data_IF_406736691655
#
_entry.id   IF_406736691655
#
_cell.length_a   1.000
_cell.length_b   1.000
_cell.length_c   1.000
_cell.angle_alpha   90.00
_cell.angle_beta   90.00
_cell.angle_gamma   90.00
#
_symmetry.space_group_name_H-M   'P 1'
#
loop_
_entity.id
_entity.type
_entity.pdbx_description
1 polymer ?
#
# COMPACT_ATOMS: atom_id res chain seq x y z
N UNK A 1 11.01 0.35 -23.36
CA UNK A 1 11.62 0.09 -21.82
C UNK A 1 12.82 -0.94 -21.99
N UNK A 2 12.03 -2.19 -22.89
CA UNK A 2 13.21 -3.30 -22.78
C UNK A 2 14.09 -2.97 -24.12
N UNK A 3 14.33 -1.79 -25.10
CA UNK A 3 15.27 -1.48 -25.93
C UNK A 3 16.22 -0.50 -24.91
N UNK A 4 15.47 -0.09 -23.89
CA UNK A 4 16.45 1.18 -23.08
C UNK A 4 17.44 0.10 -21.68
N UNK A 5 16.94 -1.35 -22.01
CA UNK A 5 18.15 -2.16 -20.89
C UNK A 5 17.25 -1.76 -19.53
N UNK A 6 15.97 -0.91 -19.52
CA UNK A 6 15.46 -0.98 -18.28
C UNK A 6 14.38 -2.42 -17.57
N UNK A 7 14.36 -3.15 -18.60
CA UNK A 7 13.15 -4.14 -18.27
C UNK A 7 13.89 -5.56 -18.90
N UNK A 8 14.37 -6.61 -19.19
CA UNK A 8 14.24 -7.81 -19.44
C UNK A 8 13.07 -8.93 -20.11
N UNK A 9 12.09 -8.84 -19.73
CA UNK A 9 10.68 -9.52 -19.65
C UNK A 9 11.02 -10.85 -18.93
N UNK A 10 10.15 -11.93 -19.22
CA UNK A 10 9.99 -13.34 -18.50
C UNK A 10 11.13 -14.16 -19.16
N UNK A 11 11.56 -14.20 -19.99
CA UNK A 11 12.20 -14.78 -21.38
C UNK A 11 11.51 -15.32 -21.99
N UNK A 12 12.04 -15.64 -23.27
CA UNK A 12 11.34 -16.21 -24.72
C UNK A 12 10.28 -15.27 -25.28
N UNK A 13 10.56 -14.08 -25.29
CA UNK A 13 9.93 -12.70 -25.58
C UNK A 13 8.61 -12.38 -24.95
N UNK A 14 8.42 -12.98 -23.54
CA UNK A 14 7.10 -12.53 -22.88
C UNK A 14 7.84 -11.41 -22.19
N UNK A 15 6.69 -10.05 -22.24
CA UNK A 15 6.80 -9.47 -21.08
C UNK A 15 5.72 -9.18 -19.95
N UNK A 16 4.61 -9.69 -20.30
CA UNK A 16 3.91 -9.99 -19.17
C UNK A 16 2.91 -8.44 -18.48
N UNK A 17 2.52 -7.55 -19.89
CA UNK A 17 2.53 -6.56 -19.30
C UNK A 17 1.08 -6.09 -18.37
N UNK A 18 0.47 -7.07 -17.29
CA UNK A 18 -0.37 -7.35 -17.07
C UNK A 18 0.11 -7.72 -15.81
N UNK A 19 1.16 -8.28 -15.86
CA UNK A 19 1.76 -9.07 -14.49
C UNK A 19 1.89 -8.30 -12.92
N UNK A 20 1.76 -8.39 -12.07
CA UNK A 20 1.79 -7.72 -11.07
C UNK A 20 3.74 -7.61 -10.62
N UNK A 21 3.93 -6.28 -10.09
CA UNK A 21 5.58 -6.11 -9.96
C UNK A 21 5.88 -6.67 -8.47
N UNK A 22 6.64 -7.72 -8.29
CA UNK A 22 7.13 -7.68 -7.05
C UNK A 22 8.48 -6.92 -6.51
N UNK A 23 8.74 -6.76 -5.44
CA UNK A 23 9.39 -5.86 -4.89
C UNK A 23 11.43 -6.38 -5.33
N UNK A 24 11.58 -7.46 -5.90
CA UNK A 24 12.58 -7.72 -6.47
C UNK A 24 12.63 -7.29 -7.57
N UNK A 25 11.59 -7.24 -8.67
CA UNK A 25 11.26 -6.76 -10.20
C UNK A 25 11.88 -5.62 -9.78
N UNK A 26 11.21 -4.74 -9.23
CA UNK A 26 11.02 -3.24 -9.46
C UNK A 26 12.32 -3.25 -8.47
N UNK A 27 13.08 -3.55 -7.22
CA UNK A 27 14.62 -3.37 -7.61
C UNK A 27 15.48 -3.46 -8.33
N UNK A 28 14.92 -4.47 -9.66
CA UNK A 28 15.96 -4.48 -10.70
C UNK A 28 15.80 -3.32 -11.64
N UNK A 29 14.38 -2.84 -11.73
CA UNK A 29 14.15 -1.67 -12.83
C UNK A 29 14.71 -0.36 -12.39
N UNK A 30 14.39 -0.34 -10.97
CA UNK A 30 15.20 0.70 -10.26
C UNK A 30 16.71 1.29 -10.52
N UNK A 31 17.03 -0.04 -10.24
CA UNK A 31 18.44 -0.13 -10.20
C UNK A 31 19.03 -0.33 -11.82
N UNK A 32 18.69 -0.58 -12.65
CA UNK A 32 18.47 0.00 -13.91
C UNK A 32 18.54 1.49 -14.33
N UNK A 33 17.68 1.73 -14.23
CA UNK A 33 16.85 3.52 -14.06
C UNK A 33 17.67 3.95 -13.45
N UNK A 34 17.91 4.31 -12.57
CA UNK A 34 18.85 5.32 -11.64
C UNK A 34 20.33 4.96 -12.30
N UNK A 35 20.80 3.75 -12.46
CA UNK A 35 22.26 3.50 -12.51
C UNK A 35 22.86 2.96 -11.46
N UNK A 36 22.11 2.55 -10.40
CA UNK A 36 22.45 2.36 -8.90
C UNK A 36 23.33 1.55 -8.53
N UNK A 37 24.74 1.51 -7.73
CA UNK A 37 25.63 -0.11 -7.84
C UNK A 37 25.93 0.02 -6.21
N UNK A 38 25.79 -1.43 -6.33
CA UNK A 38 26.52 -1.94 -4.30
C UNK A 38 27.66 -2.18 -4.79
N UNK A 39 28.45 -1.99 -3.37
CA UNK A 39 29.93 -1.86 -2.92
C UNK A 39 29.75 -2.51 -1.84
N UNK A 40 28.57 -2.93 -1.61
CA UNK A 40 28.68 -3.41 -0.41
C UNK A 40 27.27 -4.78 -0.15
N UNK A 41 27.24 -5.53 0.63
CA UNK A 41 26.24 -6.52 0.77
C UNK A 41 25.20 -6.02 1.13
N UNK A 42 24.05 -6.95 1.03
CA UNK A 42 22.65 -6.29 1.47
C UNK A 42 22.76 -7.24 2.73
N UNK A 43 22.07 -6.49 3.95
CA UNK A 43 21.94 -7.09 5.31
C UNK A 43 20.60 -7.82 5.36
N UNK A 44 19.75 -7.78 4.17
CA UNK A 44 18.12 -8.39 4.50
C UNK A 44 18.49 -10.09 4.50
N UNK A 45 18.23 -10.73 5.68
CA UNK A 45 18.28 -12.11 5.82
C UNK A 45 17.50 -12.81 5.02
N UNK A 46 16.68 -12.72 4.64
CA UNK A 46 15.62 -12.91 3.25
C UNK A 46 15.94 -13.36 1.77
N UNK A 47 16.96 -12.29 1.47
CA UNK A 47 17.43 -12.05 0.25
C UNK A 47 18.69 -13.11 0.16
N UNK A 48 18.37 -14.37 -1.00
CA UNK A 48 19.27 -15.18 -1.43
C UNK A 48 20.41 -14.58 -2.17
N UNK A 49 21.96 -14.90 -1.64
CA UNK A 49 22.93 -14.08 -2.08
C UNK A 49 23.23 -14.98 -3.94
N UNK A 50 22.75 -15.71 -4.10
CA UNK A 50 22.44 -16.54 -5.54
C UNK A 50 21.22 -16.22 -6.48
N UNK A 51 20.61 -15.31 -5.83
CA UNK A 51 19.13 -14.61 -6.17
C UNK A 51 19.80 -13.73 -7.77
N UNK A 52 18.95 -13.74 -8.50
CA UNK A 52 19.22 -12.66 -9.24
C UNK A 52 19.14 -11.23 -9.37
N UNK A 53 18.40 -11.20 -8.37
CA UNK A 53 17.75 -9.44 -7.64
C UNK A 53 19.05 -9.42 -6.60
N UNK A 54 19.48 -9.90 -5.72
CA UNK A 54 20.92 -9.73 -5.01
C UNK A 54 21.55 -7.89 -5.16
N UNK A 55 22.18 -8.57 -6.45
CA UNK A 55 22.64 -7.38 -6.56
C UNK A 55 21.81 -5.66 -6.51
N UNK A 56 21.08 -5.87 -7.27
CA UNK A 56 19.98 -4.53 -7.00
C UNK A 56 18.88 -4.75 -5.67
N UNK A 57 19.08 -5.16 -5.04
CA UNK A 57 18.27 -5.13 -3.65
C UNK A 57 19.61 -4.44 -2.94
N UNK A 58 20.88 -5.16 -2.79
CA UNK A 58 21.79 -4.43 -2.28
C UNK A 58 22.07 -2.90 -2.76
N UNK A 59 22.23 -2.89 -3.77
CA UNK A 59 22.04 -1.32 -4.47
C UNK A 59 21.12 -0.41 -3.93
N UNK A 60 19.57 -1.23 -3.74
CA UNK A 60 18.79 0.11 -3.07
C UNK A 60 19.15 0.56 -1.92
N UNK A 61 19.20 -0.64 -0.89
CA UNK A 61 19.57 -0.77 0.25
C UNK A 61 21.31 0.59 0.71
N UNK A 62 21.83 0.17 -0.08
CA UNK A 62 23.15 1.12 -0.20
C UNK A 62 23.12 2.50 -0.25
N UNK A 63 22.33 2.78 -1.25
CA UNK A 63 21.94 4.16 -2.06
C UNK A 63 20.66 4.80 -0.95
N UNK A 64 20.45 4.23 0.30
CA UNK A 64 19.15 4.61 0.98
C UNK A 64 17.92 4.57 0.62
N UNK A 65 17.21 3.60 -0.86
CA UNK A 65 16.30 3.87 -1.18
C UNK A 65 15.52 3.37 -0.64
N UNK A 66 16.03 2.02 0.66
CA UNK A 66 14.81 1.23 0.88
C UNK A 66 15.74 0.80 2.23
N UNK A 67 14.78 0.53 3.27
CA UNK A 67 15.14 0.14 4.57
C UNK A 67 14.46 -1.21 4.67
N UNK A 68 13.70 -1.74 3.82
CA UNK A 68 13.33 -3.17 4.22
C UNK A 68 11.90 -3.15 4.18
N UNK A 69 11.39 -4.09 4.70
CA UNK A 69 9.60 -4.03 5.07
C UNK A 69 9.92 -4.79 6.88
N UNK A 70 11.24 -4.27 7.81
CA UNK A 70 11.17 -4.35 8.98
C UNK A 70 11.44 -5.99 9.18
N UNK A 71 12.08 -6.11 10.00
CA UNK A 71 12.99 -7.12 11.12
C UNK A 71 13.85 -7.72 10.44
N UNK A 72 14.46 -6.59 9.26
CA UNK A 72 15.98 -6.79 8.89
C UNK A 72 15.37 -7.93 7.60
N UNK A 73 14.29 -7.60 6.77
CA UNK A 73 13.48 -8.14 5.39
C UNK A 73 13.25 -7.54 4.24
N UNK A 74 13.51 -7.62 3.65
CA UNK A 74 13.13 -7.00 2.40
C UNK A 74 12.26 -7.43 1.64
N UNK A 75 11.44 -9.05 1.88
CA UNK A 75 10.24 -9.63 1.06
C UNK A 75 9.98 -9.22 -0.54
N UNK A 76 11.51 -9.83 -0.76
CA UNK A 76 11.85 -10.00 -2.50
C UNK A 76 10.21 -10.21 -3.18
N UNK A 77 9.59 -11.22 -2.95
CA UNK A 77 8.48 -12.01 -3.68
C UNK A 77 7.00 -10.94 -3.78
N UNK A 78 6.95 -10.43 -2.37
CA UNK A 78 5.48 -9.31 -2.26
C UNK A 78 5.73 -8.71 -3.01
N UNK A 79 4.44 -8.67 -3.46
CA UNK A 79 3.99 -7.41 -4.47
C UNK A 79 3.96 -5.58 -3.99
N UNK A 80 4.35 -5.18 -5.11
CA UNK A 80 4.56 -3.56 -4.61
C UNK A 80 3.36 -3.13 -5.38
N UNK A 81 2.81 -2.43 -3.83
CA UNK A 81 1.45 -1.05 -3.73
C UNK A 81 2.28 0.26 -5.10
N UNK A 82 1.11 0.37 -5.33
CA UNK A 82 1.63 1.78 -5.94
C UNK A 82 1.81 3.19 -4.98
N UNK A 83 1.67 2.88 -3.92
CA UNK A 83 2.21 3.27 -2.71
C UNK A 83 4.06 3.08 -2.18
N UNK A 84 4.45 2.09 -2.15
CA UNK A 84 5.48 1.63 -1.71
C UNK A 84 6.04 1.98 -3.44
N UNK A 85 5.68 1.69 -4.49
CA UNK A 85 6.57 2.04 -6.07
C UNK A 85 6.37 3.52 -5.58
N UNK A 86 5.41 4.72 -5.44
CA UNK A 86 5.61 5.95 -5.62
C UNK A 86 7.07 6.45 -4.24
N UNK A 87 6.88 6.10 -3.27
CA UNK A 87 7.89 5.81 -1.97
C UNK A 87 9.40 5.63 -2.68
N UNK A 88 9.42 3.96 -3.48
CA UNK A 88 10.86 3.85 -3.85
C UNK A 88 11.34 4.95 -5.24
N UNK A 89 10.18 5.33 -5.72
CA UNK A 89 10.87 6.20 -6.99
C UNK A 89 11.26 7.73 -6.26
N UNK A 90 10.45 8.37 -5.55
CA UNK A 90 10.32 9.63 -4.63
C UNK A 90 12.03 9.18 -4.38
N UNK A 91 12.07 8.35 -3.37
CA UNK A 91 13.57 7.97 -2.54
C UNK A 91 14.84 7.74 -3.88
N UNK A 92 14.26 7.27 -4.67
CA UNK A 92 15.51 7.28 -5.87
C UNK A 92 15.59 8.14 -6.68
N UNK A 93 14.58 10.08 -6.99
CA UNK A 93 14.75 10.81 -7.07
C UNK A 93 15.79 11.72 -6.05
N UNK A 94 15.35 11.47 -4.98
CA UNK A 94 16.23 12.19 -4.31
C UNK A 94 17.32 12.13 -3.84
N UNK A 95 17.67 10.89 -4.15
CA UNK A 95 19.73 10.37 -3.71
C UNK A 95 19.87 10.66 -5.11
N UNK A 96 19.91 10.71 -6.41
CA UNK A 96 20.35 11.40 -7.60
C UNK A 96 20.34 13.03 -7.41
N UNK A 97 19.22 14.13 -6.76
CA UNK A 97 19.60 15.01 -6.93
C UNK A 97 20.51 15.49 -5.73
N UNK A 98 20.81 14.99 -4.13
CA UNK A 98 21.59 15.40 -3.72
C UNK A 98 23.27 15.06 -3.50
N UNK A 99 23.43 14.02 -5.34
CA UNK A 99 24.75 13.66 -5.76
C UNK A 99 24.68 14.72 -7.03
N UNK A 100 23.64 15.43 -7.57
CA UNK A 100 23.77 16.03 -8.68
C UNK A 100 23.89 17.91 -7.85
N UNK A 101 23.52 18.34 -6.30
CA UNK A 101 24.20 19.30 -6.08
C UNK A 101 25.57 19.23 -5.42
N UNK A 102 25.97 20.68 -6.08
CA UNK A 102 27.77 20.01 -5.41
C UNK A 102 27.71 21.15 -4.11
N UNK A 103 28.05 20.41 -3.07
CA UNK A 103 28.66 20.76 -1.95
C UNK A 103 28.90 21.83 -1.81
N UNK A 104 28.17 23.37 -1.30
CA UNK A 104 28.12 24.25 -0.83
C UNK A 104 28.65 23.98 0.53
N UNK A 105 29.93 24.08 0.78
CA UNK A 105 30.89 24.28 1.90
C UNK A 105 30.22 25.91 2.69
N UNK A 106 29.91 25.17 3.83
CA UNK A 106 29.85 26.72 5.15
C UNK A 106 30.62 27.30 5.36
N UNK A 107 30.90 28.36 5.05
CA UNK A 107 31.74 29.70 5.66
C UNK A 107 31.65 29.48 7.09
N UNK A 108 33.15 29.56 7.55
CA UNK A 108 33.33 29.46 9.20
C UNK A 108 32.06 30.67 10.01
N UNK A 109 31.16 30.03 10.63
CA UNK A 109 30.74 30.41 11.82
C UNK A 109 31.64 31.24 13.00
N UNK A 110 31.66 32.54 13.07
CA UNK A 110 31.83 32.56 14.53
C UNK A 110 31.17 32.66 16.01
N UNK A 111 32.22 31.87 16.81
CA UNK A 111 32.44 31.01 17.82
C UNK A 111 30.61 32.07 18.92
N UNK A 112 30.00 32.13 19.50
CA UNK A 112 28.91 32.61 20.26
C UNK A 112 28.38 31.25 21.42
N UNK A 113 28.85 31.48 22.17
CA UNK A 113 28.60 30.87 23.89
C UNK A 113 27.53 30.10 23.75
N UNK A 114 27.55 28.67 25.06
CA UNK A 114 26.30 28.36 25.47
C UNK A 114 25.28 29.27 25.53
N UNK A 115 23.86 28.65 24.66
CA UNK A 115 22.66 29.01 25.14
C UNK A 115 21.24 27.91 25.65
N UNK A 116 21.12 28.07 26.51
CA UNK A 116 20.19 27.22 27.26
C UNK A 116 19.11 26.10 26.28
N UNK A 117 19.30 25.05 26.53
CA UNK A 117 18.02 23.55 25.69
C UNK A 117 16.15 24.35 25.69
N UNK A 118 16.22 24.81 24.71
CA UNK A 118 14.87 25.10 24.77
C UNK A 118 14.09 23.39 24.62
N UNK A 119 12.80 23.57 25.83
CA UNK A 119 12.14 22.76 26.01
C UNK A 119 11.47 22.33 24.58
N UNK A 120 11.91 20.84 24.42
CA UNK A 120 10.44 20.33 23.04
C UNK A 120 8.88 20.90 23.29
N UNK A 121 8.97 21.38 22.36
CA UNK A 121 7.60 22.20 22.07
C UNK A 121 6.47 21.07 21.47
N UNK A 122 5.53 20.43 22.35
CA UNK A 122 5.03 19.40 21.41
C UNK A 122 4.67 19.54 19.86
N UNK A 123 5.01 18.40 19.02
CA UNK A 123 4.79 18.81 17.61
C UNK A 123 3.03 18.53 17.42
N UNK A 124 2.98 19.97 17.24
CA UNK A 124 1.40 19.84 16.46
C UNK A 124 1.22 18.89 15.48
N UNK A 125 0.22 18.26 16.29
CA UNK A 125 -0.60 17.30 14.78
C UNK A 125 -1.07 17.95 13.45
N UNK A 126 -0.57 17.41 12.94
CA UNK A 126 -1.60 17.76 11.56
C UNK A 126 -2.79 18.32 11.51
N UNK A 127 -3.08 19.13 11.44
CA UNK A 127 -4.47 19.75 11.41
C UNK A 127 -4.94 19.07 10.10
N UNK A 128 -5.80 17.87 10.77
CA UNK A 128 -6.59 17.15 9.70
C UNK A 128 -7.80 17.77 9.97
N UNK A 129 -8.37 18.13 8.80
CA UNK A 129 -9.43 19.11 8.13
C UNK A 129 -10.60 17.80 7.70
N UNK A 130 -10.50 16.57 9.50
CA UNK A 130 -11.46 15.83 9.32
C UNK A 130 -12.52 16.16 9.43
N UNK A 131 -14.09 15.92 8.46
CA UNK A 131 -15.50 16.44 8.68
C UNK A 131 -16.26 15.40 9.82
N UNK A 132 -16.42 16.37 10.75
CA UNK A 132 -17.16 16.12 11.97
C UNK A 132 -17.82 15.11 12.05
N UNK A 133 -18.53 14.45 11.40
CA UNK A 133 -19.32 13.34 11.22
C UNK A 133 -18.28 12.35 11.37
N UNK A 134 -17.00 11.96 10.96
CA UNK A 134 -15.76 10.81 11.55
C UNK A 134 -15.38 11.18 12.97
N UNK A 135 -15.70 9.64 13.33
CA UNK A 135 -15.61 8.89 14.90
C UNK A 135 -13.88 9.08 14.64
N UNK A 136 -13.51 10.15 15.78
CA UNK A 136 -11.95 10.48 15.62
C UNK A 136 -11.22 9.01 16.28
N UNK A 137 -11.95 8.03 16.99
CA UNK A 137 -11.44 6.41 17.65
C UNK A 137 -10.78 6.10 16.54
N UNK A 138 -11.67 5.70 15.19
CA UNK A 138 -11.77 5.24 13.60
C UNK A 138 -10.45 5.95 12.98
N UNK A 139 -9.86 6.48 13.16
CA UNK A 139 -8.78 7.32 12.28
C UNK A 139 -7.16 7.11 12.50
N UNK A 140 -6.06 6.82 12.42
CA UNK A 140 -4.93 6.68 12.56
C UNK A 140 -4.50 7.99 12.47
N UNK A 141 -3.34 8.43 13.44
CA UNK A 141 -2.75 9.44 13.91
C UNK A 141 -2.18 10.07 12.66
N UNK A 142 -1.63 9.23 11.39
CA UNK A 142 -1.54 9.93 9.96
C UNK A 142 -2.26 10.27 9.07
N UNK A 143 -3.78 9.51 9.87
CA UNK A 143 -5.01 10.06 8.05
C UNK A 143 -4.84 11.09 7.78
N UNK A 144 -4.64 10.96 6.53
CA UNK A 144 -4.90 11.83 5.12
C UNK A 144 -5.91 12.48 4.91
N UNK A 145 -7.01 13.48 4.77
CA UNK A 145 -7.89 14.04 4.11
C UNK A 145 -7.78 14.80 2.90
N UNK A 146 -8.80 14.54 2.00
CA UNK A 146 -8.79 15.56 0.79
C UNK A 146 -10.49 15.81 0.74
N UNK A 147 -10.85 17.07 0.97
CA UNK A 147 -11.95 17.54 0.50
C UNK A 147 -12.41 17.34 -0.40
N UNK A 148 -11.64 17.56 -1.62
CA UNK A 148 -12.47 17.61 -3.18
C UNK A 148 -12.30 16.16 -3.61
N UNK A 149 -11.29 15.13 -3.25
CA UNK A 149 -11.70 13.94 -3.54
C UNK A 149 -12.62 12.69 -2.69
N UNK A 150 -12.74 13.34 -1.79
CA UNK A 150 -14.36 12.68 -0.83
C UNK A 150 -15.97 13.34 -1.75
N UNK A 151 -16.03 14.17 -2.49
CA UNK A 151 -17.04 14.94 -2.74
C UNK A 151 -17.70 13.52 -3.42
N UNK A 152 -17.23 12.63 -3.82
CA UNK A 152 -17.45 11.69 -4.79
C UNK A 152 -18.83 10.89 -3.61
N UNK A 153 -20.07 10.62 -4.31
CA UNK A 153 -21.38 10.10 -3.55
C UNK A 153 -20.76 8.60 -3.23
N UNK A 154 -19.30 7.88 -3.61
CA UNK A 154 -19.11 6.51 -2.99
C UNK A 154 -17.91 6.78 -2.19
N UNK A 155 -17.06 7.56 -2.12
CA UNK A 155 -16.47 8.11 -0.89
C UNK A 155 -17.37 8.63 0.17
N UNK A 156 -18.36 9.52 -0.04
CA UNK A 156 -19.26 9.64 1.18
C UNK A 156 -20.13 8.73 1.85
N UNK A 157 -20.63 7.93 1.27
CA UNK A 157 -21.18 6.05 1.65
C UNK A 157 -19.72 5.65 2.47
N UNK A 158 -18.57 5.64 2.01
CA UNK A 158 -17.53 5.22 2.62
C UNK A 158 -17.29 5.80 4.27
N UNK A 159 -17.80 7.09 3.98
CA UNK A 159 -17.20 7.58 5.90
C UNK A 159 -18.82 8.17 6.77
N UNK A 160 -19.88 6.95 5.84
CA UNK A 160 -21.08 7.38 6.13
C UNK A 160 -21.03 6.57 7.86
N UNK A 161 -22.33 6.94 8.65
CA UNK A 161 -22.25 6.48 10.09
C UNK A 161 -22.38 4.62 9.96
N UNK A 162 -23.36 4.57 8.82
CA UNK A 162 -23.02 2.97 8.25
C UNK A 162 -22.00 2.28 8.16
N UNK A 163 -21.06 3.05 7.55
CA UNK A 163 -19.95 2.36 7.22
C UNK A 163 -18.82 2.42 8.14
N UNK A 164 -19.02 3.40 9.10
CA UNK A 164 -17.90 3.44 10.60
C UNK A 164 -18.53 2.45 11.38
N UNK A 165 -20.15 2.18 11.59
CA UNK A 165 -20.86 1.55 12.57
C UNK A 165 -20.26 -0.29 12.06
N UNK A 166 -19.96 -0.34 10.95
CA UNK A 166 -19.47 -1.59 9.76
C UNK A 166 -18.07 -1.89 10.79
N UNK A 167 -17.03 -1.17 10.30
CA UNK A 167 -15.76 -1.25 11.06
C UNK A 167 -15.69 -1.44 12.33
N UNK A 168 -16.47 -0.82 13.12
CA UNK A 168 -16.68 -1.11 14.58
C UNK A 168 -17.27 -2.12 14.54
N UNK A 169 -18.03 -3.22 13.83
CA UNK A 169 -18.80 -4.19 15.08
C UNK A 169 -18.03 -5.04 13.99
N UNK A 170 -16.90 -5.14 13.37
CA UNK A 170 -16.07 -6.04 12.81
C UNK A 170 -14.36 -6.08 13.65
N UNK A 171 -14.30 -4.92 13.99
CA UNK A 171 -13.26 -4.58 14.87
C UNK A 171 -13.81 -5.82 16.53
N UNK A 172 -15.26 -5.17 16.74
CA UNK A 172 -15.12 -6.05 18.14
C UNK A 172 -15.43 -7.25 18.00
N UNK A 173 -16.13 -7.65 16.86
CA UNK A 173 -16.21 -9.19 16.48
C UNK A 173 -14.84 -10.29 16.74
N UNK A 174 -13.67 -9.61 15.99
CA UNK A 174 -12.55 -10.28 15.62
C UNK A 174 -11.35 -9.36 16.21
N UNK A 175 -11.49 -8.70 17.58
CA UNK A 175 -10.31 -8.21 17.70
C UNK A 175 -9.61 -7.18 17.90
N UNK A 176 -9.87 -6.92 16.37
CA UNK A 176 -9.12 -6.07 15.40
C UNK A 176 -9.63 -4.56 15.62
N UNK A 177 -8.53 -3.83 14.93
CA UNK A 177 -8.27 -2.35 15.14
C UNK A 177 -8.24 -1.36 13.68
N UNK A 178 -9.18 -2.15 12.92
CA UNK A 178 -8.94 -1.03 11.91
C UNK A 178 -9.42 -0.06 11.74
N UNK A 179 -9.00 0.63 10.76
CA UNK A 179 -8.88 2.89 10.87
C UNK A 179 -8.77 3.36 9.69
N UNK A 180 -9.68 4.46 9.53
CA UNK A 180 -9.23 5.05 7.96
C UNK A 180 -7.92 5.31 8.42
N UNK A 181 -7.27 5.37 7.37
CA UNK A 181 -5.71 5.98 7.53
C UNK A 181 -5.72 7.17 5.65
N UNK A 182 -6.47 6.53 4.86
CA UNK A 182 -6.43 7.47 4.14
C UNK A 182 -7.90 7.55 3.77
N UNK A 183 -8.16 9.45 3.53
CA UNK A 183 -9.45 9.61 2.62
C UNK A 183 -9.44 10.44 1.55
N UNK A 184 -8.66 10.47 0.41
CA UNK A 184 -8.41 11.25 -0.46
C UNK A 184 -9.23 10.60 -1.73
N UNK A 185 -10.24 9.88 -2.10
CA UNK A 185 -10.67 9.26 -3.02
C UNK A 185 -10.19 8.25 -3.10
N UNK A 186 -9.55 7.27 -2.47
CA UNK A 186 -9.56 6.23 -2.06
C UNK A 186 -9.80 6.10 -0.77
N UNK A 187 -10.02 5.23 -0.45
CA UNK A 187 -9.99 4.93 1.30
C UNK A 187 -9.39 3.20 1.73
N UNK A 188 -8.50 4.23 2.43
CA UNK A 188 -7.85 3.34 3.04
C UNK A 188 -8.00 3.14 4.20
N UNK A 189 -8.29 1.74 5.04
CA UNK A 189 -8.43 0.85 6.02
C UNK A 189 -6.95 0.28 6.90
N UNK A 190 -6.26 0.21 7.78
CA UNK A 190 -5.23 -0.36 8.66
C UNK A 190 -5.71 -0.80 9.89
N UNK A 191 -4.81 -1.99 10.06
CA UNK A 191 -4.60 -2.16 11.77
C UNK A 191 -3.23 -2.62 11.53
N UNK A 192 -2.61 -1.59 12.37
CA UNK A 192 -1.76 -1.40 12.91
C UNK A 192 -0.75 -2.59 13.50
N UNK A 193 -1.50 -3.28 14.07
CA UNK A 193 -1.34 -4.81 14.50
C UNK A 193 -1.60 -6.13 13.97
N UNK A 194 -2.20 -5.89 12.80
CA UNK A 194 -2.08 -6.58 11.63
C UNK A 194 -0.86 -6.95 10.85
N UNK A 195 -0.46 -7.49 10.89
CA UNK A 195 1.26 -7.65 9.61
C UNK A 195 1.22 -8.45 9.00
N UNK A 196 1.14 -8.31 7.61
CA UNK A 196 1.65 -8.98 6.44
C UNK A 196 2.91 -9.42 6.52
N UNK A 197 3.70 -10.31 6.43
CA UNK A 197 4.74 -11.09 6.52
C UNK A 197 5.50 -9.92 7.56
N UNK A 198 5.80 -10.77 8.57
CA UNK A 198 6.51 -10.55 10.16
C UNK A 198 6.96 -8.72 9.99
N UNK A 199 6.56 -8.09 10.49
CA UNK A 199 6.73 -7.00 11.01
C UNK A 199 6.34 -5.74 9.58
N UNK A 200 5.47 -5.95 8.50
CA UNK A 200 5.30 -4.86 7.12
C UNK A 200 3.73 -4.78 7.62
N UNK A 201 3.60 -3.32 8.02
CA UNK A 201 2.41 -2.71 8.31
C UNK A 201 1.53 -3.01 6.67
N UNK A 202 0.59 -4.02 6.50
CA UNK A 202 0.01 -3.71 5.20
C UNK A 202 -1.04 -2.91 5.14
N UNK A 203 -1.75 -1.93 3.91
CA UNK A 203 -3.19 -1.40 4.15
C UNK A 203 -4.05 -3.10 4.24
N UNK A 204 -5.18 -2.86 4.91
CA UNK A 204 -5.51 -4.09 5.16
C UNK A 204 -7.09 -4.23 3.95
N UNK A 205 -7.71 -2.94 3.72
CA UNK A 205 -8.47 -3.19 2.67
C UNK A 205 -8.42 -1.66 1.99
N UNK A 206 -8.26 -1.70 1.01
CA UNK A 206 -8.37 -0.32 0.22
C UNK A 206 -9.86 -0.49 -1.22
N UNK A 207 -10.43 0.68 -0.80
CA UNK A 207 -11.90 1.00 -1.51
C UNK A 207 -11.45 1.31 -3.02
N UNK A 208 -10.83 1.35 -4.24
CA UNK A 208 -10.91 2.17 -5.08
C UNK A 208 -12.71 2.66 -5.71
N UNK A 209 -12.97 3.61 -5.56
CA UNK A 209 -14.49 3.35 -5.98
C UNK A 209 -14.55 4.89 -7.12
N UNK A 210 -14.94 4.29 -8.35
CA UNK A 210 -15.02 5.34 -10.00
C UNK A 210 -16.72 6.02 -9.53
N UNK A 211 -17.70 4.64 -9.11
CA UNK A 211 -19.17 4.59 -9.29
C UNK A 211 -19.45 4.00 -8.05
N UNK A 212 -21.05 3.97 -7.80
CA UNK A 212 -21.80 3.09 -7.38
C UNK A 212 -21.61 1.20 -8.20
N UNK A 213 -21.33 1.56 -9.36
CA UNK A 213 -21.50 0.33 -10.74
C UNK A 213 -20.15 0.52 -10.87
N UNK A 214 -19.24 1.10 -10.99
CA UNK A 214 -17.87 0.65 -10.76
C UNK A 214 -17.03 1.05 -9.96
N UNK A 215 -16.38 -0.08 -9.19
CA UNK A 215 -15.44 0.15 -7.90
C UNK A 215 -14.91 -1.17 -7.65
N UNK A 216 -13.42 -1.29 -7.04
CA UNK A 216 -13.10 -2.35 -6.79
C UNK A 216 -12.04 -2.07 -5.23
N UNK A 217 -12.50 -3.17 -4.73
CA UNK A 217 -12.58 -3.74 -3.14
C UNK A 217 -10.58 -4.46 -3.40
N UNK A 218 -9.64 -3.65 -2.52
CA UNK A 218 -8.66 -4.45 -2.33
C UNK A 218 -8.87 -4.87 -0.90
N UNK A 219 -8.73 -6.57 -0.44
CA UNK A 219 -7.99 -6.65 0.85
C UNK A 219 -6.76 -7.80 0.92
N UNK A 220 -5.52 -7.19 2.06
CA UNK A 220 -4.46 -7.72 2.26
C UNK A 220 -4.50 -8.55 2.88
N UNK A 221 -4.30 -9.65 3.32
CA UNK A 221 -4.54 -10.75 4.41
C UNK A 221 -5.89 -10.94 4.86
N UNK A 222 -5.94 -11.77 3.48
CA UNK A 222 -7.66 -12.18 3.88
C UNK A 222 -8.19 -13.39 4.85
N UNK A 223 -7.75 -12.59 6.13
CA UNK A 223 -8.53 -13.21 7.66
C UNK A 223 -10.00 -12.99 7.67
N UNK A 224 -10.69 -13.53 8.63
CA UNK A 224 -11.92 -13.78 8.67
C UNK A 224 -12.65 -12.66 8.32
N UNK A 225 -12.03 -11.17 9.51
CA UNK A 225 -12.25 -9.91 9.66
C UNK A 225 -12.15 -9.11 8.18
N UNK A 226 -11.41 -9.22 7.35
CA UNK A 226 -10.88 -8.59 6.33
C UNK A 226 -12.13 -8.80 5.31
N UNK A 227 -12.61 -10.43 5.05
CA UNK A 227 -13.28 -11.23 4.45
C UNK A 227 -14.93 -10.64 4.72
N UNK A 228 -15.27 -10.66 6.16
CA UNK A 228 -16.70 -10.34 6.77
C UNK A 228 -16.81 -8.63 6.23
N UNK A 229 -15.57 -7.92 6.66
CA UNK A 229 -15.62 -6.71 6.10
C UNK A 229 -15.70 -6.35 4.49
N UNK A 230 -15.07 -7.21 3.70
CA UNK A 230 -15.28 -7.24 2.27
C UNK A 230 -16.96 -7.21 1.50
N UNK A 231 -17.52 -8.61 2.00
CA UNK A 231 -19.20 -8.30 2.27
C UNK A 231 -19.38 -7.67 2.23
N UNK A 232 -19.67 -7.33 3.66
CA UNK A 232 -20.63 -6.43 4.06
C UNK A 232 -20.36 -4.52 3.28
N UNK A 233 -18.86 -4.55 3.23
CA UNK A 233 -18.93 -3.38 2.65
C UNK A 233 -19.31 -2.85 1.07
N UNK A 234 -18.94 -4.35 0.22
CA UNK A 234 -19.71 -4.32 -0.97
C UNK A 234 -21.06 -4.52 -0.85
N UNK A 235 -22.13 -4.69 -0.20
CA UNK A 235 -23.40 -4.86 -0.20
C UNK A 235 -23.90 -3.67 -0.05
N UNK A 236 -22.91 -2.64 1.10
CA UNK A 236 -23.68 -1.07 1.50
C UNK A 236 -23.11 -0.21 0.51
N UNK A 237 -22.06 -0.53 -0.20
CA UNK A 237 -21.62 0.19 -1.48
C UNK A 237 -22.94 0.12 -2.28
N UNK A 238 -23.17 -1.02 -2.78
CA UNK A 238 -24.48 -0.95 -3.61
C UNK A 238 -25.31 -2.38 -3.57
N UNK A 239 -26.36 -2.40 -2.51
CA UNK A 239 -27.25 -3.32 -2.52
C UNK A 239 -27.94 -4.23 -2.87
N UNK A 240 -27.98 -4.58 -4.66
CA UNK A 240 -27.66 -5.17 -4.89
C UNK A 240 -26.73 -6.09 -5.80
N UNK A 241 -25.41 -5.96 -4.78
CA UNK A 241 -24.92 -6.23 -4.97
C UNK A 241 -24.37 -7.41 -3.65
N UNK A 242 -25.06 -8.70 -2.98
CA UNK A 242 -24.59 -8.96 -1.90
C UNK A 242 -24.07 -10.41 -2.77
N UNK A 243 -22.49 -10.28 -2.57
CA UNK A 243 -21.59 -11.03 -2.85
C UNK A 243 -21.10 -12.20 -2.07
N UNK A 244 -21.81 -12.49 -1.11
CA UNK A 244 -21.45 -13.23 0.29
C UNK A 244 -20.71 -14.98 0.03
N UNK A 245 -21.59 -15.25 -0.93
CA UNK A 245 -21.64 -16.73 -1.33
C UNK A 245 -20.24 -16.83 -2.26
N UNK A 246 -20.23 -15.71 -3.20
CA UNK A 246 -19.07 -15.58 -4.36
C UNK A 246 -17.58 -15.24 -4.25
N UNK A 247 -17.54 -14.51 -2.84
CA UNK A 247 -16.43 -13.80 -2.26
C UNK A 247 -15.89 -15.58 -1.46
N UNK A 248 -16.39 -15.81 -0.76
CA UNK A 248 -16.49 -17.07 0.10
C UNK A 248 -15.73 -18.11 -0.73
N UNK A 249 -16.80 -18.81 -1.64
CA UNK A 249 -16.38 -19.72 -2.92
C UNK A 249 -14.72 -19.28 -3.41
N UNK A 250 -14.86 -18.28 -3.67
CA UNK A 250 -12.85 -17.63 -4.05
C UNK A 250 -12.13 -17.96 -3.31
N UNK A 251 -12.57 -17.61 -1.81
CA UNK A 251 -11.72 -17.74 -0.67
C UNK A 251 -11.41 -19.54 -0.39
N UNK A 252 -12.05 -20.32 -0.93
CA UNK A 252 -12.03 -21.62 -0.31
C UNK A 252 -11.16 -22.18 -1.15
N UNK A 253 -11.59 -21.99 -2.69
CA UNK A 253 -10.99 -22.59 -4.11
C UNK A 253 -9.78 -21.66 -4.02
N UNK A 254 -9.85 -20.75 -3.59
CA UNK A 254 -8.00 -19.59 -4.19
C UNK A 254 -7.77 -19.76 -5.69
N UNK A 255 -8.79 -19.02 -6.12
CA UNK A 255 -8.95 -19.28 -8.04
C UNK A 255 -9.76 -17.83 -7.87
N UNK A 256 -9.44 -17.44 -9.36
CA UNK A 256 -10.49 -16.10 -9.70
C UNK A 256 -11.10 -16.68 -10.23
N UNK A 257 -12.63 -16.04 -10.20
CA UNK A 257 -13.89 -16.30 -10.83
C UNK A 257 -14.36 -15.09 -11.18
N UNK A 258 -15.10 -15.15 -12.51
CA UNK A 258 -16.01 -14.30 -12.65
C UNK A 258 -17.12 -14.65 -12.52
N UNK A 259 -18.20 -13.48 -12.12
CA UNK A 259 -19.91 -13.80 -11.76
C UNK A 259 -20.76 -12.88 -12.79
N UNK A 260 -21.63 -13.30 -13.10
CA UNK A 260 -22.82 -12.14 -13.39
C UNK A 260 -23.89 -11.92 -12.41
N UNK A 261 -23.96 -10.90 -11.97
CA UNK A 261 -25.32 -10.53 -10.93
C UNK A 261 -26.28 -9.28 -11.36
N UNK A 262 -27.14 -9.57 -12.52
CA UNK A 262 -28.23 -9.10 -12.90
C UNK A 262 -27.30 -8.43 -14.09
N UNK A 263 -27.32 -6.81 -14.14
CA UNK A 263 -26.80 -6.13 -14.78
C UNK A 263 -24.93 -5.84 -14.81
N UNK A 264 -24.66 -6.46 -13.49
CA UNK A 264 -22.69 -6.32 -13.13
C UNK A 264 -22.25 -7.60 -13.43
N UNK A 265 -21.21 -7.17 -14.14
CA UNK A 265 -20.06 -8.27 -14.03
C UNK A 265 -19.55 -7.86 -12.65
N UNK A 266 -19.00 -8.74 -11.91
CA UNK A 266 -18.54 -9.60 -10.74
C UNK A 266 -17.37 -10.09 -11.26
N UNK A 267 -15.60 -9.82 -10.54
CA UNK A 267 -14.44 -10.81 -10.76
C UNK A 267 -14.35 -10.79 -9.03
N UNK A 268 -14.22 -11.61 -8.45
CA UNK A 268 -13.52 -12.32 -7.49
C UNK A 268 -12.44 -12.83 -7.88
N UNK A 269 -10.69 -12.26 -7.14
CA UNK A 269 -9.71 -13.13 -7.47
C UNK A 269 -9.71 -13.38 -5.62
N UNK A 270 -8.30 -14.23 -5.76
CA UNK A 270 -7.15 -14.68 -4.87
C UNK A 270 -5.90 -14.92 -5.14
N UNK A 271 -4.88 -14.70 -5.03
CA UNK A 271 -3.70 -14.43 -5.06
C UNK A 271 -3.10 -15.95 -3.59
N UNK A 272 -2.48 -16.80 -4.19
CA UNK A 272 -1.83 -17.93 -3.83
C UNK A 272 -0.90 -17.69 -3.17
N UNK A 273 -0.13 -16.50 -3.45
CA UNK A 273 1.24 -16.19 -3.24
C UNK A 273 1.26 -15.16 -1.80
N UNK A 274 0.43 -14.55 -1.58
CA UNK A 274 0.28 -13.13 -0.72
C UNK A 274 -0.74 -12.82 0.03
N UNK A 275 -2.07 -13.95 0.59
CA UNK A 275 -2.85 -13.59 1.16
C UNK A 275 -3.96 -12.33 0.66
N UNK A 276 -3.67 -11.55 -0.60
CA UNK A 276 -4.50 -10.74 -1.49
C UNK A 276 -5.43 -11.42 -2.19
N UNK A 277 -6.82 -10.83 -1.64
CA UNK A 277 -8.34 -10.73 -2.29
C UNK A 277 -8.61 -9.12 -2.99
N UNK A 278 -9.07 -9.41 -4.10
CA UNK A 278 -10.01 -8.05 -4.90
C UNK A 278 -11.34 -8.55 -5.27
N UNK A 279 -11.58 -8.07 -5.56
CA UNK A 279 -13.23 -7.75 -5.39
C UNK A 279 -13.53 -6.53 -6.96
N UNK A 280 -13.95 -6.94 -8.27
CA UNK A 280 -13.89 -6.01 -9.08
C UNK A 280 -15.38 -5.90 -9.50
N UNK A 281 -16.00 -4.70 -9.19
CA UNK A 281 -17.60 -4.78 -10.11
C UNK A 281 -17.76 -3.87 -11.16
N UNK A 282 -18.31 -4.30 -12.32
CA UNK A 282 -18.42 -2.86 -13.42
C UNK A 282 -20.07 -3.15 -13.92
N UNK A 283 -20.48 -2.38 -14.78
CA UNK A 283 -21.83 -2.74 -15.82
C UNK A 283 -21.18 -3.14 -16.94
#
# INVERSE_FOLDING_TARGET
LAKAGLVNGFGDGKYGPDDILTREQMAQVLTNAFKFKATKTTKFADVDKNSWSYGAISALEENGVTIGTGGNMYSPKMFVTREAYSQFLYNSINVIEKVQKPEVKPDPKPETKPEEKPEVKPETKPDTNLPSSIDKGLVTEEVTYNPNAMKKPIAQKSISTEAQNLIKSVNSKYGTNLKYADLNGTIRLVDKNMYLPAGTIGAQVYIDAVSENDFKIIFLDNNEATIELAKKWTTMLNSDLVLDKEIQETVDAQEINNYEKGKYKVRVGHSTADHMMYIQVRV
#
